data_IF_335086751650
#
_entry.id   IF_335086751650
#
_cell.length_a   1.000
_cell.length_b   1.000
_cell.length_c   1.000
_cell.angle_alpha   90.00
_cell.angle_beta   90.00
_cell.angle_gamma   90.00
#
_symmetry.space_group_name_H-M   'P 1'
#
loop_
_entity.id
_entity.type
_entity.pdbx_description
1 polymer ?
#
# COMPACT_ATOMS: atom_id res chain seq x y z
N UNK A 1 -9.90 -31.05 2.79
CA UNK A 1 -9.83 -30.44 1.67
C UNK A 1 -10.32 -28.91 1.71
N UNK A 2 -9.69 -28.28 2.13
CA UNK A 2 -9.91 -26.56 2.58
C UNK A 2 -8.78 -25.70 1.79
N UNK A 3 -9.88 -24.86 0.61
CA UNK A 3 -9.42 -23.86 -0.49
C UNK A 3 -8.15 -23.04 0.48
N UNK A 4 -6.95 -23.35 0.02
CA UNK A 4 -5.92 -22.12 0.75
C UNK A 4 -5.48 -21.07 -0.57
N UNK A 5 -6.37 -20.18 -0.99
CA UNK A 5 -6.41 -19.27 -1.86
C UNK A 5 -7.29 -17.71 -1.26
N UNK A 6 -7.29 -17.88 0.20
CA UNK A 6 -7.70 -16.28 0.52
C UNK A 6 -6.57 -15.25 0.35
N UNK A 7 -6.71 -14.52 -0.60
CA UNK A 7 -5.38 -13.31 -0.42
C UNK A 7 -5.54 -12.54 0.74
N UNK A 8 -4.15 -13.04 1.20
CA UNK A 8 -3.42 -12.19 2.92
C UNK A 8 -3.64 -10.70 2.24
N UNK A 9 -4.22 -10.18 3.38
CA UNK A 9 -4.35 -8.54 3.69
C UNK A 9 -2.79 -8.46 3.59
N UNK A 10 -2.41 -6.77 3.35
CA UNK A 10 -0.93 -6.59 3.09
C UNK A 10 -0.51 -5.96 5.53
N UNK A 11 0.40 -6.54 4.92
CA UNK A 11 0.64 -6.37 6.60
C UNK A 11 1.38 -5.29 6.65
N UNK A 12 1.07 -4.04 6.37
CA UNK A 12 1.54 -2.67 6.55
C UNK A 12 0.32 -1.60 7.15
N UNK A 13 0.45 -0.90 7.97
CA UNK A 13 -0.29 0.47 8.56
C UNK A 13 -0.82 0.88 6.58
N UNK A 14 -2.12 1.48 7.01
CA UNK A 14 -2.77 2.32 5.63
C UNK A 14 -3.04 1.25 4.55
N UNK A 15 -2.88 -0.34 4.44
CA UNK A 15 -2.87 -0.99 3.49
C UNK A 15 -3.13 -2.47 4.26
N UNK A 16 -4.70 -2.31 4.61
CA UNK A 16 -5.76 -3.54 4.60
C UNK A 16 -6.10 -4.37 3.96
N UNK A 17 -5.79 -4.05 3.15
CA UNK A 17 -6.98 -5.03 1.84
C UNK A 17 -5.99 -5.61 1.14
N UNK A 18 -6.84 -7.02 0.75
CA UNK A 18 -6.14 -8.18 0.20
C UNK A 18 -5.08 -7.86 -0.65
N UNK A 19 -4.12 -8.12 -1.24
CA UNK A 19 -2.66 -8.38 -2.34
C UNK A 19 -4.09 -8.19 -4.01
N UNK A 20 -4.01 -6.90 -4.65
CA UNK A 20 -3.96 -7.31 -5.51
C UNK A 20 -3.44 -8.35 -6.68
N UNK A 21 -3.88 -9.50 -6.93
CA UNK A 21 -3.62 -10.34 -8.02
C UNK A 21 -3.20 -10.13 -9.50
N UNK A 22 -2.49 -10.01 -10.13
CA UNK A 22 -2.16 -9.81 -11.32
C UNK A 22 -1.56 -10.21 -12.25
N UNK A 23 -2.48 -10.81 -13.59
CA UNK A 23 -2.06 -11.98 -14.40
C UNK A 23 -0.61 -11.37 -15.39
N UNK A 24 0.27 -12.21 -15.33
CA UNK A 24 1.62 -11.60 -16.05
C UNK A 24 1.41 -12.35 -17.61
N UNK A 25 2.06 -11.33 -18.46
CA UNK A 25 1.98 -11.77 -20.12
C UNK A 25 2.15 -13.48 -19.79
N UNK A 26 1.82 -14.59 -20.10
CA UNK A 26 2.29 -16.06 -20.29
C UNK A 26 0.83 -16.43 -18.70
N UNK A 27 0.40 -16.12 -18.47
CA UNK A 27 -0.86 -16.26 -17.26
C UNK A 27 -0.41 -16.76 -16.04
N UNK A 28 0.71 -16.63 -15.30
CA UNK A 28 1.17 -16.97 -14.58
C UNK A 28 0.40 -15.58 -13.45
N UNK A 29 -0.35 -16.06 -12.49
CA UNK A 29 -0.63 -15.13 -11.38
C UNK A 29 0.42 -14.87 -10.69
N UNK A 30 0.82 -13.13 -10.48
CA UNK A 30 1.49 -12.76 -9.62
C UNK A 30 0.88 -11.90 -8.38
N UNK A 31 1.15 -12.32 -7.35
CA UNK A 31 0.64 -11.56 -6.01
C UNK A 31 1.32 -10.14 -6.15
N UNK A 32 0.71 -8.97 -6.19
CA UNK A 32 1.76 -7.46 -5.96
C UNK A 32 2.08 -7.66 -4.22
N UNK A 33 3.35 -6.81 -4.41
CA UNK A 33 3.99 -6.82 -2.91
C UNK A 33 3.13 -5.98 -2.10
N UNK A 34 2.18 -4.76 -2.57
CA UNK A 34 1.39 -3.95 -2.24
C UNK A 34 0.38 -3.81 -2.62
N UNK A 35 -0.65 -3.62 -1.98
CA UNK A 35 -2.15 -3.58 -1.96
C UNK A 35 -2.91 -2.78 -3.10
N UNK A 36 -2.30 -1.90 -3.09
CA UNK A 36 -2.41 -0.48 -3.85
C UNK A 36 -1.24 0.10 -4.50
N UNK A 37 -1.39 1.23 -5.42
CA UNK A 37 -0.49 2.27 -5.71
C UNK A 37 -0.04 3.12 -4.78
N UNK A 38 -0.85 3.69 -4.05
CA UNK A 38 -1.08 4.26 -2.74
C UNK A 38 -0.29 3.73 -2.28
N UNK A 39 -0.55 2.39 -1.72
CA UNK A 39 0.46 1.85 -0.22
C UNK A 39 2.27 1.95 -0.40
N UNK A 40 2.41 1.82 -1.93
CA UNK A 40 3.42 1.73 -2.42
C UNK A 40 4.40 3.14 -2.52
N UNK A 41 3.47 4.06 -2.75
CA UNK A 41 4.14 4.85 -3.22
C UNK A 41 4.08 5.64 -1.56
N UNK A 42 3.45 5.78 -0.53
CA UNK A 42 3.70 5.70 1.27
C UNK A 42 4.81 5.17 1.48
N UNK A 43 4.79 3.84 1.03
CA UNK A 43 5.88 2.88 1.82
C UNK A 43 7.21 3.96 1.36
N UNK A 44 7.45 4.07 -0.10
CA UNK A 44 8.91 5.20 -0.67
C UNK A 44 9.00 6.29 0.29
N UNK A 45 7.94 7.08 0.38
CA UNK A 45 8.21 8.32 0.72
C UNK A 45 8.74 7.99 2.29
N UNK A 46 7.54 6.90 2.85
CA UNK A 46 8.06 6.87 4.40
C UNK A 46 9.83 6.41 4.88
N UNK A 47 9.98 5.49 3.59
CA UNK A 47 11.61 4.86 3.87
C UNK A 47 12.15 5.95 3.65
N UNK A 48 12.34 6.93 2.75
CA UNK A 48 12.83 8.34 2.11
C UNK A 48 13.07 8.72 3.50
N UNK A 49 11.78 9.47 4.19
CA UNK A 49 11.85 10.35 5.27
C UNK A 49 12.90 9.70 6.12
N UNK A 50 12.49 8.53 6.79
CA UNK A 50 13.45 7.74 7.38
C UNK A 50 14.95 8.32 7.25
N UNK A 51 15.32 7.47 6.10
CA UNK A 51 16.73 7.78 5.40
C UNK A 51 17.07 8.91 5.45
N UNK A 52 16.74 9.86 5.09
CA UNK A 52 17.25 11.18 4.83
C UNK A 52 16.60 11.96 5.97
N UNK A 53 16.34 11.50 7.49
CA UNK A 53 15.90 12.23 8.69
C UNK A 53 15.10 13.25 8.47
N UNK A 54 13.89 13.30 7.42
CA UNK A 54 12.99 14.22 7.13
C UNK A 54 11.67 14.03 8.31
N UNK A 55 11.60 14.62 9.01
CA UNK A 55 11.24 14.84 10.21
C UNK A 55 9.55 15.64 9.69
N UNK A 56 9.63 16.65 8.82
CA UNK A 56 8.13 16.79 8.14
C UNK A 56 7.57 16.09 7.26
N UNK A 57 8.25 15.44 6.39
CA UNK A 57 7.89 13.73 5.85
C UNK A 57 7.49 13.07 6.38
N UNK A 58 7.96 13.14 7.60
CA UNK A 58 7.95 11.86 8.34
C UNK A 58 6.42 12.04 8.81
N UNK A 59 6.35 12.86 10.22
CA UNK A 59 4.83 13.39 9.80
C UNK A 59 3.50 12.97 9.16
N UNK A 60 4.27 14.14 7.93
CA UNK A 60 2.83 14.09 6.60
C UNK A 60 2.88 12.22 6.37
N UNK A 61 3.68 11.23 6.25
CA UNK A 61 3.46 10.03 5.80
C UNK A 61 2.37 9.40 7.19
N UNK A 62 3.10 9.70 8.18
CA UNK A 62 1.91 8.91 9.60
C UNK A 62 0.75 9.65 9.17
N UNK A 63 0.34 11.08 8.66
CA UNK A 63 -1.00 11.27 8.85
C UNK A 63 -1.95 10.74 7.66
N UNK A 64 -1.31 10.57 6.33
CA UNK A 64 -1.42 10.01 5.58
C UNK A 64 -1.91 8.14 5.88
N UNK A 65 -0.89 7.65 6.54
CA UNK A 65 -1.43 6.26 7.18
C UNK A 65 -2.64 6.18 7.79
N UNK A 66 -2.89 6.92 8.20
CA UNK A 66 -4.53 7.22 8.85
C UNK A 66 -5.65 7.40 7.67
N UNK A 67 -4.98 7.83 7.03
CA UNK A 67 -5.96 8.10 5.83
C UNK A 67 -6.07 6.78 4.98
N UNK A 68 -5.22 6.53 4.39
CA UNK A 68 -5.10 5.19 3.67
C UNK A 68 -5.67 3.82 4.98
N UNK A 69 -5.97 4.50 5.58
CA UNK A 69 -6.30 2.94 7.04
C UNK A 69 -8.04 3.29 6.67
N UNK A 70 -8.16 4.35 6.58
CA UNK A 70 -9.70 4.97 6.62
C UNK A 70 -10.37 4.46 5.42
N UNK A 71 -9.73 4.17 4.16
CA UNK A 71 -10.28 3.55 3.26
C UNK A 71 -11.34 2.63 3.30
N UNK A 72 -12.45 2.42 2.52
CA UNK A 72 -13.34 1.16 2.57
C UNK A 72 -12.91 0.12 1.28
N UNK A 73 -12.45 0.82 0.35
CA UNK A 73 -12.07 0.46 -1.07
C UNK A 73 -10.78 0.16 -0.86
N UNK A 74 -10.20 -1.05 -1.84
CA UNK A 74 -8.73 -0.59 -2.43
C UNK A 74 -8.79 0.23 -3.51
N UNK A 75 -9.47 1.09 -4.18
CA UNK A 75 -10.06 1.23 -5.39
C UNK A 75 -10.02 2.94 -5.22
N UNK A 76 -10.46 3.33 -3.93
CA UNK A 76 -10.44 4.71 -3.19
C UNK A 76 -9.13 5.05 -3.26
N UNK A 77 -8.98 6.32 -3.51
CA UNK A 77 -7.59 7.02 -3.66
C UNK A 77 -7.69 7.93 -3.01
N UNK A 78 -6.59 8.37 -2.37
CA UNK A 78 -5.61 9.41 -1.54
C UNK A 78 -5.33 9.60 -2.07
N UNK A 79 -5.36 11.38 -2.40
CA UNK A 79 -4.78 12.12 -3.83
C UNK A 79 -3.68 12.78 -2.92
N UNK A 80 -3.25 13.15 -1.89
CA UNK A 80 -2.26 13.58 -0.93
C UNK A 80 -1.10 12.35 -0.95
N UNK A 81 -1.21 11.51 -1.40
CA UNK A 81 0.30 10.23 -1.11
C UNK A 81 0.81 10.73 -2.55
N UNK A 82 0.32 10.97 -3.88
CA UNK A 82 1.01 11.32 -4.81
C UNK A 82 1.58 12.27 -5.05
N UNK A 83 1.05 13.38 -3.97
CA UNK A 83 1.50 14.84 -4.00
C UNK A 83 3.13 14.81 -3.52
N UNK A 84 4.26 16.02 -4.16
CA UNK A 84 5.67 15.54 -3.46
C UNK A 84 5.65 16.88 -3.28
#
# INVERSE_FOLDING_TARGET
MSNGNQPKPCKRPGCKFPRIVSIQRGGKSRRRQTCSPECRIWLLRATRAVRDNDAAEAAEVMRLSVALDGRTSPTERVQDVFTQ
#
